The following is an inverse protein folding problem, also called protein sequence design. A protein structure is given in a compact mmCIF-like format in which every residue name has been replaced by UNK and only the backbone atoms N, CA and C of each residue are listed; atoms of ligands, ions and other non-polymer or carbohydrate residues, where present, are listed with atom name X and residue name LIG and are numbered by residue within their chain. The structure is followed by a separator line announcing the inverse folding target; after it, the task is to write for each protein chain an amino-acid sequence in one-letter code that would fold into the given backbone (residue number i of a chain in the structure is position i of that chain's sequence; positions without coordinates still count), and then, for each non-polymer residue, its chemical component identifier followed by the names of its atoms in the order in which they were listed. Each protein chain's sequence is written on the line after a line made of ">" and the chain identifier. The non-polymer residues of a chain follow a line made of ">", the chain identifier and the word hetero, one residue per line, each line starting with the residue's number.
data_IF_593169660699
#
_entry.id   IF_593169660699
#
_cell.length_a   1.000
_cell.length_b   1.000
_cell.length_c   1.000
_cell.angle_alpha   90.00
_cell.angle_beta   90.00
_cell.angle_gamma   90.00
#
_symmetry.space_group_name_H-M   'P 1'
#
loop_
_entity.id
_entity.type
_entity.pdbx_description
1 polymer ?
#
# COMPACT_ATOMS: atom_id res chain seq x y z
N UNK A 1 -22.73 12.50 21.57
CA UNK A 1 -21.38 12.50 20.72
C UNK A 1 -21.78 12.87 19.37
N UNK A 2 -22.62 12.94 18.65
CA UNK A 2 -22.30 13.29 16.90
C UNK A 2 -21.62 14.42 17.08
N UNK A 3 -22.46 15.62 17.29
CA UNK A 3 -22.92 16.78 17.02
C UNK A 3 -21.18 17.28 16.77
N UNK A 4 -19.57 16.85 17.37
CA UNK A 4 -18.83 17.65 17.03
C UNK A 4 -18.15 16.88 16.22
N UNK A 5 -18.15 15.79 15.86
CA UNK A 5 -17.65 14.81 14.15
C UNK A 5 -18.25 15.77 13.51
N UNK A 6 -20.13 16.16 13.42
CA UNK A 6 -20.33 16.65 12.02
C UNK A 6 -19.79 17.98 11.58
N UNK A 7 -19.72 18.96 13.50
CA UNK A 7 -19.01 20.47 13.08
C UNK A 7 -17.68 20.14 12.62
N UNK A 8 -16.45 19.30 13.26
CA UNK A 8 -15.09 19.19 12.12
C UNK A 8 -15.45 18.46 11.09
N UNK A 9 -16.66 17.67 10.38
CA UNK A 9 -16.71 17.87 9.02
C UNK A 9 -17.15 19.16 7.95
N UNK A 10 -18.12 19.22 8.84
CA UNK A 10 -18.79 20.73 7.43
C UNK A 10 -17.32 21.68 7.83
N UNK A 11 -16.44 22.03 8.48
CA UNK A 11 -15.45 22.96 8.71
C UNK A 11 -14.14 22.20 7.83
N UNK A 12 -13.90 21.36 8.03
CA UNK A 12 -13.12 20.64 6.78
C UNK A 12 -13.46 20.74 5.59
N UNK A 13 -14.76 20.54 5.41
CA UNK A 13 -15.72 20.66 3.75
C UNK A 13 -15.56 21.81 3.17
N UNK A 14 -15.49 22.94 4.37
CA UNK A 14 -15.85 24.84 4.03
C UNK A 14 -14.17 25.08 3.41
N UNK A 15 -13.35 24.50 4.35
CA UNK A 15 -11.92 24.52 4.02
C UNK A 15 -11.35 24.07 2.68
N UNK A 16 -11.63 22.62 2.44
CA UNK A 16 -11.03 21.94 1.47
C UNK A 16 -11.34 22.02 -0.06
N UNK A 17 -12.72 22.61 0.04
CA UNK A 17 -13.72 23.00 -1.06
C UNK A 17 -12.47 24.82 -1.73
N UNK A 18 -12.39 25.41 -0.41
CA UNK A 18 -11.67 26.57 -0.47
C UNK A 18 -9.77 26.12 -1.11
N UNK A 19 -9.92 25.23 -1.31
CA UNK A 19 -8.15 24.63 -2.07
C UNK A 19 -7.56 25.01 -1.05
N UNK A 20 -7.26 25.06 0.30
CA UNK A 20 -7.02 25.42 1.72
C UNK A 20 -6.08 24.21 1.29
N UNK A 21 -4.79 24.34 1.95
CA UNK A 21 -3.91 22.86 2.02
C UNK A 21 -4.23 22.49 3.45
N UNK A 22 -3.84 20.91 3.67
CA UNK A 22 -4.53 20.41 4.86
C UNK A 22 -3.49 20.47 5.72
N UNK A 23 -2.67 20.91 6.24
CA UNK A 23 -2.08 21.54 6.90
C UNK A 23 -2.46 22.62 8.00
N UNK A 24 -2.98 23.62 6.97
CA UNK A 24 -3.64 24.98 7.69
C UNK A 24 -4.74 24.23 8.33
N UNK A 25 -5.59 23.37 7.69
CA UNK A 25 -6.80 22.63 8.13
C UNK A 25 -6.84 22.21 8.91
N UNK A 26 -6.10 21.35 8.88
CA UNK A 26 -5.32 20.41 10.35
C UNK A 26 -5.08 21.68 11.56
N UNK A 27 -5.10 22.63 11.57
CA UNK A 27 -4.32 23.30 12.60
C UNK A 27 -6.08 24.42 13.05
N UNK A 28 -6.72 24.91 11.88
CA UNK A 28 -7.86 25.02 12.05
C UNK A 28 -9.21 24.39 12.73
N UNK A 29 -9.28 23.36 12.32
CA UNK A 29 -10.04 22.32 12.91
C UNK A 29 -9.78 21.62 14.00
N UNK A 30 -8.63 21.79 14.27
CA UNK A 30 -7.80 20.92 15.24
C UNK A 30 -7.57 19.62 15.38
N UNK A 31 -7.47 18.80 14.19
CA UNK A 31 -7.49 17.14 13.89
C UNK A 31 -5.70 17.13 13.25
N UNK A 32 -5.32 16.09 13.51
CA UNK A 32 -4.09 15.70 12.78
C UNK A 32 -4.46 15.64 11.38
N UNK A 33 -3.17 15.57 10.54
CA UNK A 33 -3.44 15.78 9.17
C UNK A 33 -4.06 14.05 8.48
N UNK A 34 -3.29 13.19 9.38
CA UNK A 34 -3.84 11.79 8.99
C UNK A 34 -5.11 11.52 9.32
N UNK A 35 -5.57 12.06 9.96
CA UNK A 35 -7.57 12.36 10.14
C UNK A 35 -7.62 12.75 9.25
N UNK A 36 -7.52 13.94 8.79
CA UNK A 36 -8.21 14.73 8.33
C UNK A 36 -8.05 14.04 6.79
N UNK A 37 -6.88 13.26 5.94
CA UNK A 37 -6.42 12.17 4.90
C UNK A 37 -7.43 11.15 4.91
N UNK A 38 -7.67 10.64 5.85
CA UNK A 38 -8.51 9.62 6.28
C UNK A 38 -10.13 9.21 5.51
N UNK A 39 -10.63 7.87 5.06
CA UNK A 39 -11.51 7.80 4.46
C UNK A 39 -12.89 8.96 5.55
N UNK A 40 -12.95 8.91 6.58
CA UNK A 40 -13.79 9.72 7.27
C UNK A 40 -14.10 11.25 6.99
N UNK A 41 -13.20 12.00 6.60
CA UNK A 41 -12.96 13.19 6.22
C UNK A 41 -12.91 13.39 4.59
N UNK A 42 -11.82 13.31 3.92
CA UNK A 42 -11.46 13.45 2.57
C UNK A 42 -12.16 12.43 1.78
N UNK A 43 -12.24 10.98 2.10
CA UNK A 43 -12.80 10.05 1.54
C UNK A 43 -14.33 10.52 0.96
N UNK A 44 -14.87 10.73 2.11
CA UNK A 44 -16.47 11.10 2.76
C UNK A 44 -16.75 12.48 1.58
N UNK A 45 -15.77 13.58 1.81
CA UNK A 45 -16.33 14.71 0.80
C UNK A 45 -15.96 14.62 -0.51
N UNK A 46 -14.77 13.12 -0.90
CA UNK A 46 -14.85 13.27 -2.18
C UNK A 46 -16.23 12.30 -3.02
N UNK A 47 -16.76 11.76 -1.91
CA UNK A 47 -18.61 10.49 -2.51
C UNK A 47 -19.15 11.42 -2.55
N UNK A 48 -19.29 12.47 -1.52
CA UNK A 48 -20.44 13.28 -1.55
C UNK A 48 -20.63 14.63 -2.41
N UNK A 49 -19.09 14.58 -2.97
CA UNK A 49 -19.28 15.76 -4.37
C UNK A 49 -18.69 14.97 -5.91
N UNK A 50 -19.21 13.49 -6.20
CA UNK A 50 -18.39 13.10 -6.91
C UNK A 50 -17.22 12.99 -7.45
N UNK A 51 -16.30 13.95 -6.62
CA UNK A 51 -15.41 13.30 -7.31
C UNK A 51 -14.77 12.08 -7.15
N UNK A 52 -14.58 11.77 -8.35
CA UNK A 52 -13.47 10.11 -8.67
C UNK A 52 -12.44 10.35 -7.41
N UNK A 53 -12.34 9.41 -6.56
CA UNK A 53 -10.85 9.59 -5.91
C UNK A 53 -9.99 8.64 -6.75
N UNK A 54 -8.94 9.64 -7.40
CA UNK A 54 -7.98 9.66 -8.41
C UNK A 54 -7.10 8.92 -7.17
N UNK A 55 -6.98 8.75 -6.39
CA UNK A 55 -5.88 7.83 -5.52
C UNK A 55 -5.41 7.05 -6.66
N UNK A 56 -4.23 7.25 -6.99
CA UNK A 56 -3.38 6.64 -7.94
C UNK A 56 -3.09 5.40 -6.94
N UNK A 57 -4.03 4.54 -7.52
CA UNK A 57 -4.36 2.81 -7.02
C UNK A 57 -3.22 2.81 -7.99
N UNK A 58 -2.21 2.23 -7.35
CA UNK A 58 -1.35 1.58 -8.01
C UNK A 58 -1.97 0.30 -8.39
N UNK A 59 -1.93 0.24 -9.87
CA UNK A 59 -3.01 -0.91 -10.54
C UNK A 59 -1.98 -1.82 -11.01
N UNK A 60 -1.22 -1.78 -11.09
CA UNK A 60 0.35 -2.88 -10.56
C UNK A 60 -0.41 -4.29 -9.13
N UNK A 61 -1.80 -4.37 -8.92
CA UNK A 61 -1.50 -5.05 -8.31
C UNK A 61 -0.77 -6.26 -8.75
N UNK A 62 0.14 -6.70 -7.89
CA UNK A 62 0.90 -7.98 -7.50
C UNK A 62 0.23 -8.99 -7.16
N UNK A 63 0.08 -10.24 -8.67
CA UNK A 63 -0.54 -11.41 -8.15
C UNK A 63 0.64 -11.85 -7.27
N UNK A 64 -0.77 -12.25 -6.20
CA UNK A 64 0.67 -12.32 -4.96
C UNK A 64 -0.09 -14.20 -4.97
N UNK A 65 -1.07 -14.86 -5.68
CA UNK A 65 -0.57 -16.32 -5.54
C UNK A 65 0.30 -16.67 -6.45
N UNK A 66 -0.06 -15.89 -7.62
CA UNK A 66 1.29 -16.46 -8.84
C UNK A 66 3.28 -16.38 -8.12
N UNK A 67 3.42 -14.73 -7.28
CA UNK A 67 4.47 -14.91 -6.16
C UNK A 67 4.63 -15.47 -5.63
N UNK A 68 3.85 -16.36 -4.51
CA UNK A 68 3.94 -17.23 -3.76
C UNK A 68 4.07 -18.60 -4.02
N UNK A 69 3.78 -19.15 -5.38
CA UNK A 69 3.62 -20.03 -6.25
C UNK A 69 5.21 -20.30 -6.72
N UNK A 70 5.72 -19.70 -6.49
CA UNK A 70 7.21 -19.33 -7.20
C UNK A 70 7.99 -19.06 -6.32
N UNK A 71 7.97 -18.63 -5.60
CA UNK A 71 8.67 -19.07 -4.63
C UNK A 71 8.99 -20.14 -3.51
N UNK A 72 7.81 -20.41 -3.65
CA UNK A 72 7.64 -21.78 -2.87
C UNK A 72 8.86 -23.03 -3.96
N UNK A 73 8.36 -22.97 -5.64
CA UNK A 73 9.14 -23.52 -5.97
C UNK A 73 10.81 -23.88 -6.10
N UNK A 74 10.59 -22.02 -5.85
CA UNK A 74 12.30 -21.58 -5.66
C UNK A 74 12.57 -22.65 -4.26
N UNK A 75 12.13 -22.01 -3.51
CA UNK A 75 12.13 -23.02 -1.99
C UNK A 75 13.12 -24.04 -1.80
N UNK A 76 11.30 -24.89 -2.76
CA UNK A 76 11.77 -26.42 -2.53
C UNK A 76 12.92 -26.85 -3.72
N UNK A 77 13.31 -26.18 -4.91
CA UNK A 77 14.02 -26.46 -5.59
C UNK A 77 16.21 -26.00 -5.09
N UNK A 78 16.03 -24.94 -4.36
CA UNK A 78 17.09 -24.67 -3.68
C UNK A 78 17.59 -25.05 -2.34
N UNK A 79 16.23 -25.85 -1.49
CA UNK A 79 15.93 -26.21 -0.32
C UNK A 79 16.24 -24.82 0.59
N UNK A 80 15.74 -23.83 0.29
CA UNK A 80 15.41 -23.22 0.94
C UNK A 80 15.27 -22.80 2.19
N UNK A 81 15.55 -22.57 3.62
CA UNK A 81 15.22 -23.62 5.12
C UNK A 81 15.88 -24.39 5.10
N UNK A 82 16.89 -24.73 4.48
CA UNK A 82 17.13 -26.40 5.07
C UNK A 82 18.62 -25.44 5.47
N UNK A 83 19.69 -26.83 6.72
CA UNK A 83 20.51 -25.97 7.16
C UNK A 83 21.52 -27.01 6.41
N UNK A 84 22.70 -26.04 6.17
CA UNK A 84 23.65 -26.92 5.77
C UNK A 84 25.01 -26.29 6.74
N UNK A 85 25.80 -27.33 7.12
CA UNK A 85 27.16 -26.35 7.89
C UNK A 85 26.29 -25.56 8.93
N UNK A 86 25.52 -25.98 9.39
CA UNK A 86 24.97 -24.81 10.71
C UNK A 86 24.13 -23.69 10.25
N UNK A 87 24.27 -23.35 9.16
CA UNK A 87 23.50 -22.37 8.30
C UNK A 87 22.59 -22.59 7.47
N UNK A 88 21.28 -21.87 7.66
CA UNK A 88 20.15 -21.66 6.97
C UNK A 88 20.66 -21.09 5.82
N UNK A 89 19.88 -21.48 4.63
CA UNK A 89 20.16 -21.29 3.23
C UNK A 89 19.25 -20.38 3.40
N UNK A 90 18.97 -19.65 2.79
CA UNK A 90 18.69 -18.11 2.93
C UNK A 90 17.49 -17.97 1.01
N UNK A 91 17.06 -17.54 1.10
CA UNK A 91 16.09 -16.91 -0.30
C UNK A 91 16.71 -15.78 -0.98
N UNK A 92 17.35 -15.10 -0.06
CA UNK A 92 18.24 -14.13 -0.48
C UNK A 92 19.97 -14.08 -0.58
N UNK A 93 20.56 -15.34 -0.38
CA UNK A 93 21.44 -16.12 -0.73
C UNK A 93 21.96 -16.33 -1.80
N UNK A 94 22.97 -16.22 -2.80
CA UNK A 94 23.26 -16.50 -4.04
C UNK A 94 22.99 -17.86 -4.51
N UNK A 95 22.24 -18.85 -3.81
CA UNK A 95 22.32 -20.07 -4.00
C UNK A 95 20.98 -20.12 -4.95
N UNK A 96 20.08 -19.20 -5.44
CA UNK A 96 19.42 -18.80 -6.25
C UNK A 96 19.36 -18.06 -7.38
N UNK A 97 20.02 -18.23 -8.82
CA UNK A 97 20.61 -18.53 -9.88
C UNK A 97 19.38 -17.07 -10.47
N UNK A 98 19.95 -16.34 -10.57
CA UNK A 98 19.16 -15.37 -11.45
C UNK A 98 18.26 -15.27 -12.88
N UNK A 99 19.27 -16.22 -13.42
CA UNK A 99 19.09 -17.01 -14.68
C UNK A 99 18.09 -17.96 -14.60
N UNK A 100 17.67 -18.50 -13.65
CA UNK A 100 16.65 -19.28 -12.92
C UNK A 100 15.32 -18.77 -13.56
N UNK A 101 14.59 -19.94 -14.63
CA UNK A 101 13.24 -19.41 -15.62
C UNK A 101 12.18 -18.65 -14.37
N UNK A 102 12.23 -19.76 -12.86
CA UNK A 102 11.17 -19.33 -12.43
C UNK A 102 11.52 -17.68 -11.42
N UNK A 103 12.76 -17.58 -11.03
CA UNK A 103 13.41 -16.55 -10.62
C UNK A 103 13.24 -15.15 -11.89
N UNK A 104 13.69 -15.65 -12.81
CA UNK A 104 13.20 -14.35 -13.76
C UNK A 104 11.40 -14.39 -13.95
N UNK A 105 10.68 -15.09 -13.68
CA UNK A 105 9.09 -15.05 -13.65
C UNK A 105 8.45 -14.45 -12.45
N UNK A 106 9.67 -14.62 -11.41
CA UNK A 106 9.01 -13.71 -9.70
C UNK A 106 9.27 -12.62 -10.11
N UNK A 107 10.44 -12.29 -10.91
CA UNK A 107 10.69 -10.55 -10.87
C UNK A 107 9.81 -9.87 -11.67
N UNK A 108 9.16 -10.57 -12.84
CA UNK A 108 8.13 -10.13 -13.75
C UNK A 108 6.92 -9.42 -12.60
N UNK A 109 6.50 -10.87 -12.19
CA UNK A 109 5.34 -10.48 -11.19
C UNK A 109 5.68 -9.18 -10.14
N UNK A 110 6.51 -9.68 -9.67
CA UNK A 110 7.20 -8.47 -8.56
C UNK A 110 6.68 -7.25 -9.03
N UNK A 111 7.90 -7.21 -10.48
CA UNK A 111 8.57 -5.88 -10.77
C UNK A 111 7.33 -5.71 -11.88
N UNK A 112 6.51 -6.18 -12.23
CA UNK A 112 5.09 -5.99 -13.22
C UNK A 112 5.83 -5.61 -14.77
N UNK A 113 7.16 -6.00 -14.72
CA UNK A 113 8.29 -5.32 -16.12
C UNK A 113 8.48 -7.28 -16.82
#
# INVERSE_FOLDING_TARGET
>A
MGEKKERHYAEFAKYYKQGMKMEDISKKVGLSKGRLSSADYTGRYHIENGIADNKRVNTRKIDTNAMMRLIHILEQRYHVGDYVNGIQIRFADDAIPDSDPQMIELRKVVNGK
#
